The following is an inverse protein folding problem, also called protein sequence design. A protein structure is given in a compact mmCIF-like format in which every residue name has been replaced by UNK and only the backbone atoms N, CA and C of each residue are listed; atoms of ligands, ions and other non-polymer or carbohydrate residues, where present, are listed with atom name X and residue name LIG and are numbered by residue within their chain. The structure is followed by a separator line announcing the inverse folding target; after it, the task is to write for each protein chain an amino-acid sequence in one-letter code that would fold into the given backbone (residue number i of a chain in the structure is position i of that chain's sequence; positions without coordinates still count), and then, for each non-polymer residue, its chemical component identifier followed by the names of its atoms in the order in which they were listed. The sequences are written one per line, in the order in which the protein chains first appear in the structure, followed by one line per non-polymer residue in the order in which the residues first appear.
data_IF_632277530990
#
_entry.id   IF_632277530990
#
_cell.length_a   1.000
_cell.length_b   1.000
_cell.length_c   1.000
_cell.angle_alpha   90.00
_cell.angle_beta   90.00
_cell.angle_gamma   90.00
#
_symmetry.space_group_name_H-M   'P 1'
#
loop_
_entity.id
_entity.type
_entity.pdbx_description
1 polymer ?
#
# COMPACT_ATOMS: atom_id res chain seq x y z
N UNK A 1 31.65 16.17 4.34
CA UNK A 1 30.61 16.06 5.69
C UNK A 1 30.58 14.67 6.15
N UNK A 2 30.76 14.40 7.12
CA UNK A 2 30.65 12.90 7.45
C UNK A 2 29.82 12.53 7.96
N UNK A 3 28.69 12.17 6.91
CA UNK A 3 26.70 11.03 7.61
C UNK A 3 27.24 9.97 8.51
N UNK A 4 26.96 10.41 10.11
CA UNK A 4 27.18 9.28 10.83
C UNK A 4 25.83 8.05 10.39
N UNK A 5 26.16 6.66 10.31
CA UNK A 5 24.77 6.12 10.00
C UNK A 5 24.05 5.94 11.57
N UNK A 6 22.59 6.56 11.36
CA UNK A 6 21.62 6.31 12.06
C UNK A 6 21.13 4.96 13.03
N UNK A 7 21.04 4.79 13.65
CA UNK A 7 20.90 3.28 14.57
C UNK A 7 19.39 3.53 15.09
N UNK A 8 18.49 3.04 14.09
CA UNK A 8 17.65 3.07 15.05
C UNK A 8 16.94 1.49 15.19
N UNK A 9 17.33 1.18 16.78
CA UNK A 9 17.47 -0.17 16.92
C UNK A 9 15.77 -0.37 17.75
N UNK A 10 14.72 -0.71 17.01
CA UNK A 10 13.50 -0.97 17.59
C UNK A 10 13.94 -2.88 18.20
N UNK A 11 14.86 -2.85 18.92
CA UNK A 11 15.08 -4.42 19.69
C UNK A 11 14.76 -3.93 21.24
N UNK A 12 13.49 -4.39 21.85
CA UNK A 12 13.69 -4.92 22.92
C UNK A 12 14.86 -5.60 23.43
N UNK A 13 15.82 -4.86 23.76
CA UNK A 13 16.68 -5.60 24.41
C UNK A 13 16.90 -5.65 25.96
N UNK A 14 16.86 -6.70 26.46
CA UNK A 14 17.16 -7.11 27.88
C UNK A 14 18.62 -6.87 28.36
N UNK A 15 18.34 -5.74 28.57
CA UNK A 15 19.82 -5.17 29.15
C UNK A 15 19.98 -5.81 30.67
N UNK A 16 20.70 -6.86 30.42
CA UNK A 16 20.89 -7.10 32.04
C UNK A 16 21.98 -6.07 32.38
N UNK A 17 21.53 -4.95 33.99
CA UNK A 17 22.11 -4.51 34.59
C UNK A 17 22.83 -3.03 34.21
N UNK A 18 22.60 -1.79 33.22
CA UNK A 18 22.61 -0.62 34.03
C UNK A 18 21.72 0.22 32.99
N UNK A 19 21.20 1.31 33.52
CA UNK A 19 20.03 1.89 33.41
C UNK A 19 20.53 3.00 31.81
N UNK A 20 20.27 2.58 30.90
CA UNK A 20 20.23 3.01 29.93
C UNK A 20 18.35 3.54 29.30
N UNK A 21 19.10 5.09 29.60
CA UNK A 21 17.32 5.52 29.40
C UNK A 21 16.51 4.78 28.25
N UNK A 22 15.33 4.52 28.31
CA UNK A 22 14.41 4.51 27.39
C UNK A 22 14.51 5.49 26.22
N UNK A 23 14.71 4.61 24.91
CA UNK A 23 14.70 5.56 23.77
C UNK A 23 13.65 6.04 23.58
N UNK A 24 13.17 6.98 23.29
CA UNK A 24 11.53 7.86 23.09
C UNK A 24 11.57 8.91 22.09
N UNK A 25 10.92 8.49 20.81
CA UNK A 25 10.11 9.57 19.90
C UNK A 25 8.83 9.97 20.64
N UNK A 26 8.48 11.17 20.09
CA UNK A 26 7.18 12.22 20.55
C UNK A 26 5.78 11.70 19.08
N UNK A 27 4.77 11.67 19.14
CA UNK A 27 3.90 11.77 18.24
C UNK A 27 3.94 13.12 17.43
N UNK A 28 4.30 13.57 16.17
CA UNK A 28 4.42 14.53 15.66
C UNK A 28 3.08 14.71 14.47
N UNK A 29 2.81 15.70 14.32
CA UNK A 29 1.59 16.38 13.51
C UNK A 29 2.33 17.27 12.32
N UNK A 30 2.10 16.96 11.34
CA UNK A 30 2.88 17.76 10.07
C UNK A 30 1.82 18.02 8.97
N UNK A 31 1.83 19.37 8.94
CA UNK A 31 1.12 20.01 8.07
C UNK A 31 2.18 19.86 6.44
N UNK A 32 1.57 19.04 5.17
CA UNK A 32 2.08 18.50 3.82
C UNK A 32 1.74 19.82 2.58
N UNK A 33 2.55 19.89 1.64
CA UNK A 33 1.99 20.72 1.08
C UNK A 33 1.22 19.37 -0.25
N UNK A 34 -0.22 19.90 -0.36
CA UNK A 34 -0.94 18.68 -1.60
C UNK A 34 -0.15 19.60 -2.92
N UNK A 35 0.90 18.48 -3.51
CA UNK A 35 0.91 18.79 -4.60
C UNK A 35 0.05 18.15 -5.66
N UNK A 36 -0.63 19.09 -6.61
CA UNK A 36 -1.65 18.75 -7.45
C UNK A 36 -0.36 18.17 -8.72
N UNK A 37 -0.32 16.83 -9.32
CA UNK A 37 0.49 16.49 -10.65
C UNK A 37 0.21 17.15 -11.67
N UNK A 38 1.13 17.32 -12.26
CA UNK A 38 0.72 17.68 -13.48
C UNK A 38 0.28 16.78 -14.79
N UNK A 39 -0.72 16.95 -15.68
CA UNK A 39 -1.52 16.25 -16.10
C UNK A 39 -0.67 15.44 -17.46
N UNK A 40 -1.08 14.18 -17.83
CA UNK A 40 -0.20 14.03 -19.27
C UNK A 40 -0.87 15.05 -20.34
N UNK A 41 0.87 14.96 -20.99
CA UNK A 41 1.12 15.78 -21.68
C UNK A 41 0.17 15.74 -23.37
N UNK A 42 0.24 14.63 -24.12
CA UNK A 42 -0.78 14.51 -24.68
C UNK A 42 -2.15 13.67 -24.67
N UNK A 43 -2.19 12.78 -23.56
CA UNK A 43 -3.01 11.71 -23.34
C UNK A 43 -3.58 10.94 -24.62
N UNK A 44 -2.69 10.61 -24.90
CA UNK A 44 -2.31 9.60 -26.56
C UNK A 44 -3.50 8.81 -26.54
N UNK A 45 -3.32 7.89 -25.52
CA UNK A 45 -4.40 6.51 -26.04
C UNK A 45 -5.54 6.98 -25.89
N UNK A 46 -6.31 8.18 -24.78
CA UNK A 46 -7.66 8.31 -24.98
C UNK A 46 -8.40 9.37 -26.39
N UNK A 47 -7.54 9.99 -26.86
CA UNK A 47 -7.66 10.85 -28.21
C UNK A 47 -7.45 10.03 -29.77
N UNK A 48 -6.55 8.89 -29.42
CA UNK A 48 -6.09 8.05 -30.88
C UNK A 48 -6.42 6.72 -30.98
N UNK A 49 -6.71 5.92 -30.09
CA UNK A 49 -7.21 4.48 -29.71
C UNK A 49 -8.73 4.74 -29.80
N UNK A 50 -9.09 4.07 -30.80
CA UNK A 50 -10.69 3.88 -31.08
C UNK A 50 -11.22 2.59 -30.15
N UNK A 51 -10.41 1.55 -29.69
CA UNK A 51 -10.45 0.05 -29.10
C UNK A 51 -9.07 0.07 -28.34
N UNK A 52 -9.18 -0.76 -26.95
CA UNK A 52 -8.20 -0.97 -26.42
C UNK A 52 -7.17 -1.99 -26.95
N UNK A 53 -5.53 -1.74 -27.21
CA UNK A 53 -4.74 -2.55 -27.21
C UNK A 53 -4.52 -3.56 -26.64
N UNK A 54 -4.90 -4.04 -25.33
CA UNK A 54 -5.44 -5.62 -24.87
C UNK A 54 -6.56 -5.56 -24.39
N UNK A 55 -7.64 -6.59 -24.14
CA UNK A 55 -8.61 -6.81 -23.58
C UNK A 55 -8.82 -8.08 -22.66
N UNK A 56 -9.04 -8.05 -21.79
CA UNK A 56 -8.86 -9.61 -20.96
C UNK A 56 -10.21 -9.72 -20.59
N UNK A 57 -10.75 -10.79 -20.77
CA UNK A 57 -12.48 -11.11 -20.36
C UNK A 57 -12.40 -11.06 -18.64
N UNK A 58 -13.65 -11.53 -18.09
CA UNK A 58 -13.71 -10.73 -17.18
C UNK A 58 -12.95 -11.81 -15.90
N UNK A 59 -12.64 -11.43 -14.75
CA UNK A 59 -11.56 -13.05 -13.97
C UNK A 59 -12.31 -14.60 -13.96
N UNK A 60 -13.43 -14.70 -13.51
CA UNK A 60 -14.43 -15.56 -13.49
C UNK A 60 -14.33 -16.25 -14.67
N UNK A 61 -14.18 -16.19 -16.14
CA UNK A 61 -14.05 -16.80 -17.34
C UNK A 61 -12.64 -17.03 -18.11
N UNK A 62 -11.73 -16.01 -17.50
CA UNK A 62 -9.89 -15.79 -18.16
C UNK A 62 -9.09 -16.40 -16.66
N UNK A 63 -9.98 -16.16 -15.64
CA UNK A 63 -8.73 -16.26 -14.63
C UNK A 63 -9.30 -17.07 -13.41
N UNK A 64 -10.04 -17.78 -13.50
CA UNK A 64 -11.10 -18.87 -12.83
C UNK A 64 -10.13 -20.03 -11.55
N UNK A 65 -9.05 -20.10 -12.23
CA UNK A 65 -8.47 -21.11 -10.92
C UNK A 65 -7.58 -19.96 -9.89
N UNK A 66 -6.94 -18.74 -10.61
CA UNK A 66 -6.45 -18.10 -9.63
C UNK A 66 -7.48 -17.11 -9.08
N UNK A 67 -8.47 -16.92 -8.99
CA UNK A 67 -9.90 -16.65 -8.51
C UNK A 67 -9.90 -17.88 -7.22
N UNK A 68 -10.33 -18.98 -7.72
CA UNK A 68 -10.32 -19.95 -6.48
C UNK A 68 -9.34 -19.90 -5.73
N UNK A 69 -7.84 -19.89 -5.85
CA UNK A 69 -6.86 -20.17 -5.40
C UNK A 69 -7.08 -18.55 -4.58
N UNK A 70 -7.09 -17.29 -4.63
CA UNK A 70 -7.10 -16.54 -3.86
C UNK A 70 -7.97 -16.98 -2.94
N UNK A 71 -9.63 -17.14 -3.31
CA UNK A 71 -10.30 -17.43 -2.27
C UNK A 71 -10.16 -18.38 -1.22
N UNK A 72 -9.24 -19.28 -1.30
CA UNK A 72 -8.46 -20.60 -1.00
C UNK A 72 -7.99 -20.03 0.23
N UNK A 73 -7.12 -19.30 -0.59
CA UNK A 73 -6.04 -18.51 0.32
C UNK A 73 -7.01 -17.91 1.56
N UNK A 74 -7.22 -17.00 1.36
CA UNK A 74 -7.91 -15.88 2.22
C UNK A 74 -9.00 -16.53 3.34
N UNK A 75 -9.79 -17.49 3.05
CA UNK A 75 -10.65 -18.63 3.80
C UNK A 75 -9.36 -19.15 4.70
N UNK A 76 -8.74 -20.06 3.98
CA UNK A 76 -7.28 -20.51 4.61
C UNK A 76 -6.67 -20.08 5.91
N UNK A 77 -6.99 -18.16 6.11
CA UNK A 77 -6.53 -17.86 7.27
C UNK A 77 -4.79 -17.27 7.23
N UNK A 78 -4.22 -17.49 6.01
CA UNK A 78 -3.17 -16.86 5.80
C UNK A 78 -3.35 -15.77 5.76
N UNK A 79 -1.86 -15.41 6.03
CA UNK A 79 -1.28 -13.85 5.93
C UNK A 79 -0.20 -13.64 5.12
N UNK A 80 0.07 -12.71 4.48
CA UNK A 80 -0.67 -11.74 4.18
C UNK A 80 -2.03 -11.73 3.56
N UNK A 81 -3.51 -10.92 3.70
CA UNK A 81 -4.60 -11.21 3.14
C UNK A 81 -4.12 -10.78 1.54
N UNK A 82 -4.88 -11.54 0.82
CA UNK A 82 -4.98 -11.57 -0.61
C UNK A 82 -6.45 -10.83 -1.19
N UNK A 83 -6.17 -9.27 -1.88
CA UNK A 83 -6.72 -8.79 -3.02
C UNK A 83 -7.29 -9.04 -4.30
N UNK A 84 -6.25 -9.34 -4.84
CA UNK A 84 -5.77 -9.66 -6.08
C UNK A 84 -5.13 -10.42 -6.74
N UNK A 85 -4.30 -10.38 -8.01
CA UNK A 85 -3.77 -11.75 -8.56
C UNK A 85 -3.32 -11.09 -9.52
N UNK A 86 -2.17 -11.06 -10.57
CA UNK A 86 -1.18 -11.01 -12.28
C UNK A 86 -1.71 -11.80 -12.87
N UNK A 87 -2.30 -11.40 -14.12
CA UNK A 87 -2.82 -11.86 -14.86
C UNK A 87 -1.87 -11.59 -16.16
N UNK A 88 -1.23 -12.53 -17.05
CA UNK A 88 -0.25 -11.92 -18.30
C UNK A 88 -1.15 -11.64 -19.46
N UNK A 89 -0.60 -10.81 -19.72
CA UNK A 89 -1.01 -9.84 -21.50
C UNK A 89 -0.76 -11.31 -22.42
N UNK A 90 -2.06 -11.55 -23.27
CA UNK A 90 -2.00 -12.12 -24.22
C UNK A 90 -0.64 -12.29 -25.28
N UNK A 91 -0.72 -11.00 -25.84
CA UNK A 91 0.51 -10.21 -26.88
C UNK A 91 1.25 -9.24 -25.83
N UNK A 92 2.52 -9.78 -25.15
CA UNK A 92 2.95 -8.52 -24.46
C UNK A 92 3.32 -7.42 -25.02
N UNK A 93 3.53 -6.00 -25.39
CA UNK A 93 3.75 -4.92 -25.68
C UNK A 93 5.28 -4.82 -25.79
N UNK A 94 6.37 -4.74 -26.59
CA UNK A 94 7.42 -4.86 -26.50
C UNK A 94 7.85 -3.70 -27.21
N UNK A 95 8.00 -2.42 -26.83
CA UNK A 95 8.53 -1.16 -26.53
C UNK A 95 9.83 -0.92 -26.77
N UNK A 96 10.08 -0.06 -27.66
CA UNK A 96 11.37 0.15 -28.22
C UNK A 96 11.69 1.18 -28.48
N UNK A 97 12.12 2.61 -28.25
CA UNK A 97 11.93 3.59 -28.33
C UNK A 97 13.67 4.09 -29.03
N UNK A 98 13.64 5.29 -29.79
CA UNK A 98 14.78 5.52 -30.29
C UNK A 98 14.63 7.16 -31.26
N UNK A 99 15.77 7.95 -31.23
CA UNK A 99 15.47 9.29 -31.69
C UNK A 99 15.15 8.76 -33.70
N UNK A 100 15.56 7.72 -33.78
CA UNK A 100 14.52 7.73 -35.18
C UNK A 100 13.36 7.64 -35.86
N UNK A 101 12.61 7.67 -34.32
CA UNK A 101 10.71 7.64 -34.36
C UNK A 101 10.38 8.96 -34.19
N UNK A 102 10.83 10.44 -33.90
CA UNK A 102 10.55 11.56 -34.00
C UNK A 102 9.38 11.72 -35.63
N UNK A 103 10.17 11.26 -36.53
CA UNK A 103 9.04 11.28 -37.25
C UNK A 103 7.73 10.77 -37.47
N UNK A 104 7.74 9.47 -37.22
CA UNK A 104 6.40 8.61 -36.70
C UNK A 104 5.56 9.39 -35.54
N UNK A 105 6.28 9.67 -34.95
CA UNK A 105 5.48 10.44 -33.56
C UNK A 105 5.07 11.84 -33.98
N UNK A 106 5.68 12.83 -34.63
CA UNK A 106 4.97 13.86 -35.37
C UNK A 106 3.41 13.42 -36.14
N UNK A 107 3.41 12.19 -36.41
CA UNK A 107 2.04 11.49 -37.01
C UNK A 107 1.41 10.88 -36.40
N UNK A 108 1.59 11.03 -34.82
CA UNK A 108 0.96 9.49 -33.81
C UNK A 108 0.76 8.41 -34.57
N UNK A 109 2.04 7.95 -35.11
CA UNK A 109 2.24 6.45 -35.47
C UNK A 109 1.49 5.34 -34.89
N UNK A 110 0.99 4.48 -34.98
CA UNK A 110 0.94 3.55 -34.07
C UNK A 110 2.43 2.57 -33.83
N UNK A 111 2.60 2.40 -32.87
CA UNK A 111 3.94 1.74 -32.05
C UNK A 111 3.54 0.67 -31.07
N UNK A 112 4.05 -0.61 -31.42
CA UNK A 112 4.25 -1.70 -29.92
C UNK A 112 2.61 -1.58 -28.97
N UNK A 113 1.36 -1.67 -29.89
CA UNK A 113 0.59 -1.68 -29.18
C UNK A 113 -0.23 -0.41 -28.42
N UNK A 114 0.24 0.69 -28.91
CA UNK A 114 0.28 1.97 -28.20
C UNK A 114 0.35 2.98 -29.83
N UNK A 115 0.67 4.37 -29.51
CA UNK A 115 0.39 5.40 -30.33
C UNK A 115 2.27 6.01 -29.73
N UNK A 116 2.83 6.45 -30.04
CA UNK A 116 3.88 7.58 -30.50
C UNK A 116 3.51 8.89 -30.88
N UNK A 117 3.60 9.41 -30.00
CA UNK A 117 3.67 11.33 -29.84
C UNK A 117 4.84 12.13 -29.86
N UNK A 118 4.56 13.51 -30.12
CA UNK A 118 5.67 14.24 -29.60
C UNK A 118 4.75 15.48 -28.85
N UNK A 119 5.55 15.69 -27.86
CA UNK A 119 4.91 16.89 -27.01
C UNK A 119 5.43 18.41 -27.28
N UNK A 120 4.89 19.75 -27.08
CA UNK A 120 5.29 20.52 -27.43
C UNK A 120 6.54 21.20 -27.28
N UNK A 121 6.89 20.21 -26.03
CA UNK A 121 8.81 20.67 -25.88
C UNK A 121 9.56 19.78 -26.54
N UNK A 122 8.90 18.80 -27.87
CA UNK A 122 9.37 17.86 -28.70
C UNK A 122 10.43 16.93 -27.67
N UNK A 123 9.13 16.47 -26.51
CA UNK A 123 9.80 14.98 -26.04
C UNK A 123 8.82 13.88 -27.27
N UNK A 124 10.16 12.93 -27.09
CA UNK A 124 9.60 11.42 -27.58
C UNK A 124 8.29 10.77 -26.30
N UNK A 125 6.45 10.82 -26.85
CA UNK A 125 5.86 10.47 -26.18
C UNK A 125 5.28 8.43 -26.47
N UNK A 126 4.99 7.72 -25.84
CA UNK A 126 4.26 6.64 -25.95
C UNK A 126 3.21 6.63 -24.86
N UNK A 127 1.46 5.93 -25.59
CA UNK A 127 0.79 6.00 -24.86
C UNK A 127 -0.29 4.10 -25.48
N UNK A 128 -0.82 4.04 -24.26
CA UNK A 128 -1.60 2.92 -24.12
C UNK A 128 -2.19 2.27 -23.65
N UNK A 129 -3.59 2.00 -24.49
CA UNK A 129 -4.89 1.44 -23.34
C UNK A 129 -5.43 0.46 -23.37
N UNK A 130 -5.36 -0.43 -21.94
CA UNK A 130 -5.82 -1.56 -21.82
C UNK A 130 -6.93 -1.71 -21.12
N UNK A 131 -8.18 -2.70 -21.55
CA UNK A 131 -9.46 -2.80 -20.92
C UNK A 131 -9.69 -4.43 -20.22
N UNK A 132 -9.77 -4.30 -19.10
CA UNK A 132 -9.86 -5.53 -18.40
C UNK A 132 -11.20 -6.14 -17.65
N UNK A 133 -12.16 -6.69 -18.16
CA UNK A 133 -13.46 -6.35 -18.40
C UNK A 133 -14.09 -7.15 -16.80
N UNK A 134 -14.83 -6.25 -16.19
CA UNK A 134 -15.44 -6.62 -14.42
C UNK A 134 -14.05 -6.29 -13.32
N UNK A 135 -13.15 -5.45 -13.92
CA UNK A 135 -11.75 -5.28 -12.81
C UNK A 135 -12.66 -4.38 -12.30
N UNK A 136 -12.21 -3.92 -10.80
CA UNK A 136 -12.26 -3.16 -9.82
C UNK A 136 -11.48 -2.62 -9.83
N UNK A 137 -10.11 -2.63 -10.04
CA UNK A 137 -8.67 -1.90 -10.13
C UNK A 137 -7.56 -2.96 -10.78
N UNK A 138 -6.67 -1.83 -11.19
CA UNK A 138 -5.40 -2.51 -12.38
C UNK A 138 -4.55 -1.59 -12.03
N UNK A 139 -3.00 -2.62 -12.19
CA UNK A 139 -1.88 -1.82 -12.58
C UNK A 139 -1.41 -2.74 -13.45
N UNK A 140 -0.60 -1.85 -14.53
CA UNK A 140 0.42 -2.61 -15.13
C UNK A 140 1.61 -2.84 -14.84
N UNK A 141 2.31 -4.22 -15.40
CA UNK A 141 3.62 -4.54 -14.93
C UNK A 141 4.71 -3.84 -16.29
N UNK A 142 5.73 -3.36 -16.17
CA UNK A 142 6.64 -3.15 -17.04
C UNK A 142 7.81 -3.73 -16.79
N UNK A 143 8.21 -5.28 -17.43
CA UNK A 143 9.68 -5.58 -17.15
C UNK A 143 10.43 -5.26 -18.14
N UNK A 144 11.52 -5.58 -17.69
CA UNK A 144 12.92 -5.47 -18.15
C UNK A 144 13.23 -3.55 -18.97
N UNK A 145 12.88 -2.68 -17.93
CA UNK A 145 12.48 -1.19 -18.15
C UNK A 145 14.01 -0.43 -17.74
N UNK A 146 14.56 -0.09 -19.14
CA UNK A 146 15.61 0.82 -19.82
C UNK A 146 15.20 2.32 -19.91
N UNK A 147 15.50 2.99 -19.68
CA UNK A 147 14.98 4.04 -20.00
C UNK A 147 15.78 5.15 -19.56
N UNK A 148 15.89 6.27 -19.74
CA UNK A 148 16.63 7.82 -19.48
C UNK A 148 16.27 7.95 -18.41
N UNK A 149 17.53 8.85 -17.80
CA UNK A 149 17.05 9.64 -16.14
C UNK A 149 16.03 10.70 -16.77
N UNK A 150 14.88 10.90 -15.56
CA UNK A 150 14.08 12.05 -15.86
C UNK A 150 12.72 11.42 -16.80
N UNK A 151 13.01 10.06 -17.55
CA UNK A 151 11.30 9.60 -17.89
C UNK A 151 10.10 9.49 -17.16
N UNK A 152 9.04 9.91 -17.59
CA UNK A 152 8.00 10.52 -17.17
C UNK A 152 6.68 9.80 -17.45
N UNK A 153 6.21 9.10 -16.36
CA UNK A 153 5.12 8.07 -16.36
C UNK A 153 3.75 8.54 -16.15
N UNK A 154 2.84 8.17 -16.65
CA UNK A 154 1.67 8.81 -15.87
C UNK A 154 0.43 7.37 -16.19
N UNK A 155 -0.70 7.65 -15.18
CA UNK A 155 -1.35 6.11 -15.41
C UNK A 155 -2.63 6.85 -15.22
N UNK A 156 -4.12 6.45 -15.32
CA UNK A 156 -5.32 6.83 -15.59
C UNK A 156 -6.50 6.08 -15.58
N UNK A 157 -7.28 5.81 -15.00
CA UNK A 157 -8.35 5.05 -15.52
C UNK A 157 -9.88 5.58 -16.28
N UNK A 158 -10.85 5.21 -15.88
CA UNK A 158 -12.19 6.01 -16.77
C UNK A 158 -12.27 7.30 -15.96
N UNK A 159 -11.79 7.63 -14.90
CA UNK A 159 -12.14 8.73 -14.05
C UNK A 159 -11.93 9.93 -14.56
N UNK A 160 -9.83 9.29 -15.27
CA UNK A 160 -9.44 10.35 -16.01
C UNK A 160 -8.56 11.27 -15.33
N UNK A 161 -8.68 10.95 -13.68
CA UNK A 161 -7.76 11.72 -12.78
C UNK A 161 -6.39 10.56 -13.09
N UNK A 162 -5.04 11.44 -13.50
CA UNK A 162 -3.88 10.69 -13.48
C UNK A 162 -3.30 11.01 -12.47
N UNK A 163 -2.13 10.21 -12.68
CA UNK A 163 -0.99 9.54 -11.42
C UNK A 163 0.79 9.75 -12.00
N UNK A 164 1.44 10.80 -11.62
CA UNK A 164 2.47 11.10 -12.76
C UNK A 164 3.27 10.20 -11.61
N UNK A 165 4.35 9.28 -12.04
CA UNK A 165 5.06 8.70 -11.01
C UNK A 165 6.96 8.23 -12.10
N UNK A 166 7.81 8.48 -11.69
CA UNK A 166 8.70 7.69 -12.76
C UNK A 166 9.81 6.80 -12.38
N UNK A 167 11.16 6.60 -12.66
CA UNK A 167 11.86 5.42 -12.82
C UNK A 167 12.53 5.29 -10.88
N UNK A 168 11.98 5.52 -10.12
CA UNK A 168 12.14 6.24 -8.55
C UNK A 168 10.93 4.25 -8.07
N UNK A 169 10.06 3.98 -8.98
CA UNK A 169 9.24 2.53 -8.84
C UNK A 169 9.86 1.21 -9.18
N UNK A 170 10.71 2.04 -10.12
CA UNK A 170 11.83 0.59 -10.98
C UNK A 170 12.41 -0.26 -9.46
N UNK A 171 12.22 -1.02 -9.47
CA UNK A 171 13.02 -2.38 -8.52
C UNK A 171 14.28 -2.82 -9.08
N UNK A 172 15.27 -3.46 -8.63
CA UNK A 172 17.07 -3.99 -9.08
C UNK A 172 16.61 -4.75 -10.50
N UNK A 173 15.82 -5.56 -10.23
CA UNK A 173 15.30 -6.23 -11.66
C UNK A 173 14.73 -5.63 -12.70
N UNK A 174 14.72 -4.27 -13.01
CA UNK A 174 14.23 -3.67 -14.12
C UNK A 174 12.84 -3.92 -14.29
N UNK A 175 12.07 -4.23 -12.82
CA UNK A 175 10.36 -4.33 -13.00
C UNK A 175 9.40 -3.01 -12.09
N UNK A 176 8.82 -2.29 -13.04
CA UNK A 176 8.37 -1.47 -12.56
C UNK A 176 6.69 -1.79 -12.72
N UNK A 177 5.92 -1.43 -11.35
CA UNK A 177 4.43 -1.58 -11.43
C UNK A 177 3.88 -0.14 -11.32
N UNK A 178 2.81 0.18 -12.53
CA UNK A 178 2.39 1.37 -12.35
C UNK A 178 1.33 1.61 -10.70
N UNK A 179 1.59 2.77 -10.80
CA UNK A 179 -0.09 2.89 -9.21
C UNK A 179 -1.31 2.31 -9.83
N UNK A 180 -1.79 1.99 -8.94
CA UNK A 180 -3.34 1.50 -9.36
C UNK A 180 -4.40 2.56 -10.01
N UNK A 181 -5.37 2.04 -10.86
CA UNK A 181 -6.52 3.16 -11.32
C UNK A 181 -7.49 2.04 -10.71
N UNK A 182 -8.68 3.33 -10.72
CA UNK A 182 -10.23 2.18 -10.73
C UNK A 182 -11.00 2.12 -11.98
N UNK A 183 -11.20 0.90 -11.58
CA UNK A 183 -11.99 0.52 -12.97
C UNK A 183 -11.47 -0.57 -13.89
N UNK A 184 -11.75 -0.65 -14.85
CA UNK A 184 -11.94 -1.56 -15.87
C UNK A 184 -10.53 -1.15 -16.76
N UNK A 185 -10.08 0.62 -17.09
CA UNK A 185 -9.85 0.89 -18.20
C UNK A 185 -8.65 1.36 -17.44
N UNK A 186 -7.51 1.09 -18.02
CA UNK A 186 -6.03 1.52 -17.52
C UNK A 186 -5.47 1.98 -18.95
N UNK A 187 -5.23 3.43 -18.71
CA UNK A 187 -4.59 4.08 -19.89
C UNK A 187 -2.96 4.49 -19.59
N UNK A 188 -2.05 4.39 -20.08
CA UNK A 188 -0.53 5.00 -19.44
C UNK A 188 0.04 5.57 -20.97
N UNK A 189 0.90 6.77 -20.39
CA UNK A 189 1.97 7.80 -20.56
C UNK A 189 3.10 7.96 -20.07
N UNK A 190 4.01 7.32 -21.36
CA UNK A 190 5.57 7.89 -21.37
C UNK A 190 6.16 8.54 -21.91
N UNK A 191 7.08 9.22 -21.25
CA UNK A 191 7.40 10.68 -21.64
C UNK A 191 9.20 10.81 -21.80
N UNK A 192 9.78 10.37 -22.95
CA UNK A 192 11.07 10.71 -22.83
C UNK A 192 11.50 12.09 -22.19
N UNK A 193 12.97 12.23 -22.12
CA UNK A 193 13.41 13.37 -22.07
C UNK A 193 14.11 14.00 -23.86
N UNK A 194 13.81 14.99 -23.91
CA UNK A 194 13.87 15.65 -25.24
C UNK A 194 15.60 15.33 -25.55
N UNK A 195 16.34 14.36 -26.38
CA UNK A 195 17.14 14.05 -26.70
C UNK A 195 17.90 13.39 -25.91
N UNK A 196 17.32 12.25 -24.99
CA UNK A 196 17.65 11.32 -24.84
C UNK A 196 16.29 10.11 -25.15
N UNK A 197 16.44 9.43 -25.84
CA UNK A 197 15.29 9.15 -26.81
C UNK A 197 15.48 7.21 -26.46
N UNK A 198 16.35 6.93 -26.08
CA UNK A 198 16.71 5.50 -26.01
C UNK A 198 16.20 4.61 -24.81
N UNK A 199 14.83 3.97 -24.90
CA UNK A 199 14.42 3.19 -23.93
C UNK A 199 13.55 2.14 -24.54
N UNK A 200 13.39 0.97 -23.75
CA UNK A 200 13.02 -0.31 -23.93
C UNK A 200 12.21 -0.87 -22.68
N UNK A 201 10.98 -1.43 -22.84
CA UNK A 201 10.32 -1.98 -21.67
C UNK A 201 9.34 -3.22 -22.32
N UNK A 202 9.03 -4.23 -21.89
CA UNK A 202 7.89 -5.08 -21.97
C UNK A 202 6.69 -4.94 -21.35
N UNK A 203 5.68 -4.76 -21.59
CA UNK A 203 4.11 -4.45 -20.64
C UNK A 203 4.06 -6.02 -21.20
N UNK A 204 3.90 -6.36 -20.36
CA UNK A 204 3.73 -8.06 -19.87
C UNK A 204 2.40 -8.66 -18.83
N UNK A 205 1.99 -8.03 -18.21
CA UNK A 205 0.80 -8.58 -17.26
C UNK A 205 0.17 -7.26 -16.91
N UNK A 206 -0.84 -7.27 -16.51
CA UNK A 206 -2.13 -6.56 -15.36
C UNK A 206 -2.36 -7.55 -13.65
N UNK A 207 -2.12 -6.40 -13.12
CA UNK A 207 -2.46 -6.98 -11.59
C UNK A 207 -4.27 -6.50 -11.35
N UNK A 208 -4.77 -7.21 -10.95
CA UNK A 208 -6.32 -6.95 -11.19
C UNK A 208 -6.45 -7.11 -9.68
N UNK A 209 -7.32 -6.37 -9.17
CA UNK A 209 -7.39 -6.43 -7.78
C UNK A 209 -9.12 -6.19 -7.59
N UNK A 210 -9.64 -6.94 -6.81
CA UNK A 210 -11.11 -7.45 -6.33
C UNK A 210 -11.52 -6.60 -4.62
N UNK A 211 -13.01 -6.05 -4.64
CA UNK A 211 -13.44 -5.96 -3.34
C UNK A 211 -13.65 -7.58 -3.19
N UNK A 212 -13.52 -8.10 -1.69
CA UNK A 212 -14.25 -9.40 -1.81
C UNK A 212 -15.61 -9.32 -0.71
N UNK A 213 -16.60 -9.76 -1.07
CA UNK A 213 -17.78 -10.27 -0.33
C UNK A 213 -17.24 -11.10 1.01
N UNK A 214 -18.26 -11.34 2.09
CA UNK A 214 -17.98 -12.30 3.09
C UNK A 214 -17.89 -13.63 2.50
N UNK A 215 -17.63 -13.74 1.50
CA UNK A 215 -17.61 -15.12 1.19
C UNK A 215 -16.17 -15.54 0.23
N UNK A 216 -15.84 -14.25 0.47
CA UNK A 216 -14.26 -14.45 -0.46
C UNK A 216 -14.33 -14.19 -2.33
N UNK A 217 -16.02 -13.54 -2.15
CA UNK A 217 -16.73 -13.18 -3.90
C UNK A 217 -16.15 -12.41 -4.29
N UNK A 218 -15.75 -12.06 -4.92
CA UNK A 218 -15.76 -10.49 -6.03
C UNK A 218 -17.08 -9.58 -5.78
N UNK A 219 -16.82 -9.10 -5.04
CA UNK A 219 -17.66 -7.54 -4.80
C UNK A 219 -19.05 -7.07 -5.90
N UNK A 220 -19.92 -7.26 -6.31
CA UNK A 220 -20.80 -6.92 -7.20
C UNK A 220 -21.97 -5.50 -6.94
N UNK A 221 -21.78 -5.17 -5.41
CA UNK A 221 -22.55 -4.44 -4.78
C UNK A 221 -22.36 -2.96 -5.10
N UNK A 222 -23.18 -1.87 -4.85
CA UNK A 222 -22.69 -0.53 -4.93
C UNK A 222 -21.85 -0.84 -3.66
N UNK A 223 -20.82 0.24 -3.39
CA UNK A 223 -19.99 0.72 -2.46
C UNK A 223 -20.68 1.31 -1.51
N UNK A 224 -21.42 -0.08 -0.32
CA UNK A 224 -21.94 0.71 0.96
C UNK A 224 -21.17 0.33 2.03
N UNK A 225 -20.97 0.48 2.98
CA UNK A 225 -20.40 0.07 4.21
C UNK A 225 -21.23 -1.30 4.37
N UNK A 226 -20.14 -2.51 4.10
CA UNK A 226 -21.33 -3.88 4.86
C UNK A 226 -21.50 -3.66 6.05
N UNK A 227 -22.42 -3.76 6.47
CA UNK A 227 -22.87 -4.22 8.71
C UNK A 227 -21.15 -5.20 9.18
N UNK A 228 -20.35 -4.26 9.47
CA UNK A 228 -19.03 -5.24 9.75
C UNK A 228 -19.58 -6.07 10.58
N UNK A 229 -19.26 -6.94 11.03
CA UNK A 229 -19.60 -8.17 11.85
C UNK A 229 -19.30 -7.41 13.06
N UNK A 230 -20.04 -7.60 14.36
CA UNK A 230 -19.98 -7.08 15.65
C UNK A 230 -18.81 -6.59 15.81
N UNK A 231 -17.41 -7.56 15.30
CA UNK A 231 -16.61 -7.23 16.30
C UNK A 231 -15.66 -6.35 15.70
N UNK A 232 -15.82 -5.74 14.15
CA UNK A 232 -15.33 -4.67 13.52
C UNK A 232 -16.21 -3.37 13.96
N UNK A 233 -15.36 -2.30 14.41
CA UNK A 233 -15.55 -1.03 14.72
C UNK A 233 -14.80 -0.11 13.74
N UNK A 234 -15.59 0.77 13.45
CA UNK A 234 -15.49 2.05 12.66
C UNK A 234 -14.46 2.80 13.47
N UNK A 235 -13.15 3.08 12.86
CA UNK A 235 -12.40 4.12 14.03
C UNK A 235 -13.06 5.25 13.50
N UNK A 236 -14.18 5.57 13.09
CA UNK A 236 -14.64 7.20 12.89
C UNK A 236 -15.87 7.36 13.77
N UNK A 237 -16.49 6.16 14.50
CA UNK A 237 -17.95 6.07 15.15
C UNK A 237 -17.28 5.40 16.74
N UNK A 238 -16.21 4.74 17.07
CA UNK A 238 -15.94 4.56 18.09
C UNK A 238 -15.28 4.60 19.00
N UNK A 239 -13.97 5.03 18.42
CA UNK A 239 -12.55 5.54 19.01
C UNK A 239 -12.64 6.48 20.57
N UNK A 240 -13.48 7.63 19.86
CA UNK A 240 -13.76 8.34 21.28
C UNK A 240 -14.55 8.07 22.38
N UNK A 241 -14.97 7.42 22.10
CA UNK A 241 -16.15 6.67 23.15
C UNK A 241 -15.40 5.40 24.18
N UNK A 242 -14.05 5.31 23.69
CA UNK A 242 -13.37 4.39 24.12
C UNK A 242 -12.14 5.49 25.10
N UNK A 243 -12.03 6.31 24.93
CA UNK A 243 -11.12 7.09 25.55
C UNK A 243 -9.60 6.92 25.12
N UNK A 244 -9.65 6.74 23.77
CA UNK A 244 -8.10 7.07 23.75
C UNK A 244 -7.77 8.40 23.13
N UNK A 245 -7.11 9.08 23.45
CA UNK A 245 -6.52 10.62 23.55
C UNK A 245 -6.12 10.82 22.58
N UNK A 246 -5.20 10.14 22.01
CA UNK A 246 -4.72 10.43 20.79
C UNK A 246 -4.96 10.15 19.30
N UNK A 247 -6.01 9.70 19.78
CA UNK A 247 -7.34 8.96 18.22
C UNK A 247 -7.36 9.48 16.87
N UNK A 248 -7.38 10.81 16.97
CA UNK A 248 -7.35 11.91 16.20
C UNK A 248 -6.10 12.25 15.27
N UNK A 249 -5.44 11.95 15.79
CA UNK A 249 -4.03 12.34 15.59
C UNK A 249 -3.21 10.92 14.73
N UNK A 250 -3.34 10.14 15.46
CA UNK A 250 -3.57 8.68 15.10
C UNK A 250 -3.37 8.80 14.02
N UNK A 251 -4.85 8.15 13.41
CA UNK A 251 -5.63 8.36 12.19
C UNK A 251 -4.86 8.85 11.20
N UNK A 252 -4.39 10.18 11.03
CA UNK A 252 -3.60 10.42 10.31
C UNK A 252 -2.70 9.54 9.61
N UNK A 253 -1.61 9.06 10.64
CA UNK A 253 -0.60 8.13 10.55
C UNK A 253 -0.52 6.96 10.14
N UNK A 254 -1.94 6.31 10.12
CA UNK A 254 -2.07 5.30 9.64
C UNK A 254 -1.82 4.97 8.05
N UNK A 255 -1.96 3.80 7.60
CA UNK A 255 -1.87 3.56 6.15
C UNK A 255 -2.21 2.21 5.74
N UNK A 256 -2.97 2.07 4.44
CA UNK A 256 -3.72 0.57 4.12
C UNK A 256 -2.19 0.24 2.97
N UNK A 257 -1.79 -0.62 3.33
CA UNK A 257 -0.88 -1.08 2.19
C UNK A 257 -1.49 -1.92 1.81
N UNK A 258 -0.87 -1.92 -0.19
CA UNK A 258 -1.07 -2.78 -1.07
C UNK A 258 0.23 -3.31 -1.74
N UNK A 259 0.65 -4.40 -1.73
CA UNK A 259 2.09 -4.68 -2.66
C UNK A 259 1.86 -6.09 -3.86
N UNK A 260 3.02 -6.04 -4.63
CA UNK A 260 2.72 -7.49 -5.15
C UNK A 260 3.35 -8.60 -4.54
N UNK A 261 3.60 -9.67 -4.67
CA UNK A 261 4.43 -10.87 -4.51
C UNK A 261 3.87 -12.06 -5.37
N UNK A 262 4.39 -12.78 -6.10
CA UNK A 262 4.63 -14.24 -6.52
C UNK A 262 3.28 -14.33 -7.11
N UNK A 263 3.23 -13.10 -8.02
CA UNK A 263 2.42 -13.44 -9.02
C UNK A 263 0.69 -12.68 -8.08
N UNK A 264 0.30 -12.39 -7.02
CA UNK A 264 -0.85 -11.82 -6.27
C UNK A 264 -0.52 -10.50 -5.72
N UNK A 265 -1.67 -9.72 -5.50
CA UNK A 265 -1.40 -8.58 -4.43
C UNK A 265 -1.95 -8.80 -3.21
N UNK A 266 -1.01 -8.65 -2.24
CA UNK A 266 -1.44 -8.37 -1.23
C UNK A 266 -2.03 -7.03 -0.14
N UNK A 267 -2.66 -7.07 0.62
CA UNK A 267 -3.20 -5.94 2.04
C UNK A 267 -2.65 -6.12 3.42
N UNK A 268 -1.87 -5.04 3.71
CA UNK A 268 -1.92 -5.27 5.05
C UNK A 268 -1.99 -3.88 5.74
N UNK A 269 -1.63 -3.27 7.20
CA UNK A 269 -1.53 -1.88 7.65
C UNK A 269 -0.40 -1.77 7.73
N UNK A 270 0.01 -0.19 8.07
CA UNK A 270 1.33 0.24 8.79
C UNK A 270 1.39 1.64 9.33
N UNK A 271 1.86 2.13 9.61
CA UNK A 271 2.03 3.54 9.85
C UNK A 271 3.51 4.43 10.35
N UNK A 272 3.05 5.65 9.74
CA UNK A 272 3.96 6.37 10.17
C UNK A 272 4.60 6.76 11.35
N UNK A 273 6.37 6.97 11.05
CA UNK A 273 6.87 6.50 12.60
C UNK A 273 7.70 7.93 12.40
N UNK A 274 7.58 8.46 13.27
CA UNK A 274 8.35 9.68 13.85
C UNK A 274 9.85 9.49 14.18
N UNK A 275 10.84 10.14 13.96
CA UNK A 275 12.50 10.12 14.16
C UNK A 275 12.78 10.68 15.30
N UNK A 276 13.98 10.57 15.92
CA UNK A 276 14.10 11.50 16.99
C UNK A 276 15.04 12.71 16.91
N UNK A 277 14.76 13.28 15.78
CA UNK A 277 15.40 14.86 14.91
C UNK A 277 14.15 15.67 14.87
N UNK A 278 13.47 16.13 16.07
CA UNK A 278 12.74 16.98 15.90
C UNK A 278 13.13 18.37 16.05
N UNK A 279 12.59 19.20 15.29
CA UNK A 279 11.64 19.40 14.15
C UNK A 279 11.54 18.79 13.02
N UNK A 280 10.73 18.19 12.51
CA UNK A 280 11.07 17.42 10.93
C UNK A 280 10.68 16.18 10.92
N UNK A 281 10.40 15.42 9.66
CA UNK A 281 9.98 14.17 9.46
C UNK A 281 11.02 13.64 8.20
N UNK A 282 10.80 12.59 8.04
CA UNK A 282 11.62 11.22 7.41
C UNK A 282 10.26 10.64 6.99
N UNK A 283 9.74 10.51 5.95
CA UNK A 283 8.51 9.57 5.83
C UNK A 283 9.13 7.65 6.12
N UNK A 284 9.31 7.64 6.85
CA UNK A 284 9.66 6.21 7.56
C UNK A 284 7.95 5.35 8.09
N UNK A 285 7.70 4.23 7.27
CA UNK A 285 6.81 3.18 7.46
C UNK A 285 7.20 1.83 7.93
N UNK A 286 6.23 1.77 9.21
CA UNK A 286 6.33 0.84 10.14
C UNK A 286 5.54 -1.03 9.76
N UNK A 287 5.51 -1.66 9.21
CA UNK A 287 4.83 -2.63 9.28
C UNK A 287 5.46 -4.34 9.72
N UNK A 288 4.52 -5.08 9.35
CA UNK A 288 5.10 -6.76 9.99
C UNK A 288 5.81 -6.62 8.59
N UNK A 289 7.05 -7.97 8.50
CA UNK A 289 7.78 -8.48 8.32
C UNK A 289 7.30 -9.61 7.02
N UNK A 290 5.78 -10.39 7.29
CA UNK A 290 5.26 -10.96 6.71
C UNK A 290 4.68 -10.27 5.62
N UNK A 291 4.15 -9.47 5.97
CA UNK A 291 3.77 -8.11 5.12
C UNK A 291 4.70 -7.85 4.11
N UNK A 292 5.90 -7.03 4.21
CA UNK A 292 6.26 -6.96 3.66
C UNK A 292 8.07 -7.00 3.69
N UNK A 293 9.19 -8.21 2.85
CA UNK A 293 9.66 -8.57 3.64
C UNK A 293 11.38 -8.92 2.75
N UNK A 294 10.74 -8.13 1.26
CA UNK A 294 11.83 -7.94 0.05
C UNK A 294 11.59 -6.61 -0.20
N UNK A 295 13.12 -6.19 -1.13
CA UNK A 295 12.83 -4.39 -1.62
C UNK A 295 11.91 -4.54 -3.00
N UNK A 296 11.90 -5.96 -3.66
CA UNK A 296 10.88 -5.70 -4.56
C UNK A 296 9.43 -5.23 -4.27
N UNK A 297 8.98 -5.92 -2.85
CA UNK A 297 7.88 -6.24 -1.96
C UNK A 297 7.59 -4.30 -2.19
N UNK A 298 8.40 -3.90 -1.78
CA UNK A 298 8.81 -2.49 -1.07
C UNK A 298 8.02 -1.68 -2.17
N UNK A 299 9.11 -1.70 -3.48
CA UNK A 299 9.28 -1.18 -4.24
C UNK A 299 7.53 -1.30 -4.95
N UNK A 300 7.09 -1.88 -4.99
CA UNK A 300 5.55 -2.28 -5.26
C UNK A 300 4.68 -1.55 -4.14
N UNK A 301 4.91 -0.77 -3.12
CA UNK A 301 4.17 -0.63 -2.26
C UNK A 301 3.33 0.54 -3.08
N UNK A 302 1.86 0.49 -2.38
CA UNK A 302 0.93 1.32 -2.00
C UNK A 302 0.67 1.49 -0.89
N UNK A 303 1.00 2.79 -0.42
CA UNK A 303 0.27 3.21 0.86
C UNK A 303 -0.72 4.43 0.91
N UNK A 304 -1.70 3.80 1.51
CA UNK A 304 -3.27 4.73 1.25
C UNK A 304 -3.42 5.00 2.53
N UNK A 305 -3.82 6.49 2.31
CA UNK A 305 -4.02 7.24 3.84
C UNK A 305 -5.72 7.45 3.42
N UNK A 306 -5.94 7.80 5.07
CA UNK A 306 -7.64 8.45 5.05
C UNK A 306 -8.84 7.17 4.68
N UNK A 307 -7.98 6.11 4.66
CA UNK A 307 -9.61 5.12 4.08
C UNK A 307 -10.25 4.82 5.02
N UNK A 308 -11.10 5.47 5.26
CA UNK A 308 -12.48 6.08 6.44
C UNK A 308 -13.49 6.90 5.64
N UNK A 309 -14.38 6.70 6.49
CA UNK A 309 -15.70 7.70 6.11
C UNK A 309 -14.98 8.83 6.66
N UNK A 310 -15.86 9.95 5.89
CA UNK A 310 -15.59 11.58 6.76
C UNK A 310 -16.21 11.42 8.35
N UNK A 311 -17.67 11.12 8.57
CA UNK A 311 -18.61 10.97 9.69
C UNK A 311 -18.82 9.56 9.80
N UNK A 312 -19.03 9.05 11.13
CA UNK A 312 -19.99 8.21 11.16
C UNK A 312 -21.17 7.82 10.66
N UNK A 313 -21.24 6.63 9.84
CA UNK A 313 -22.53 6.62 9.03
C UNK A 313 -22.45 6.60 7.76
N UNK A 314 -21.45 7.67 7.59
CA UNK A 314 -21.21 8.40 5.92
C UNK A 314 -20.67 6.79 4.94
N UNK A 315 -20.87 7.18 3.68
CA UNK A 315 -20.47 6.31 2.92
C UNK A 315 -18.57 6.68 2.89
N UNK A 316 -17.94 4.91 2.39
CA UNK A 316 -16.82 5.12 2.29
C UNK A 316 -16.13 6.25 1.10
N UNK A 317 -15.31 7.26 0.70
CA UNK A 317 -14.77 7.27 -0.57
C UNK A 317 -13.93 6.39 -1.13
N UNK A 318 -14.18 6.93 -2.78
CA UNK A 318 -13.36 5.74 -3.87
C UNK A 318 -12.41 6.12 -4.03
N UNK A 319 -11.87 7.30 -3.61
CA UNK A 319 -10.26 7.85 -4.18
C UNK A 319 -9.83 7.73 -2.70
N UNK A 320 -8.94 7.42 -2.28
CA UNK A 320 -7.96 8.14 -1.38
C UNK A 320 -6.81 8.58 -1.49
N UNK A 321 -6.09 9.41 -0.72
CA UNK A 321 -4.56 9.67 -1.02
C UNK A 321 -3.45 9.08 -0.78
N UNK A 322 -2.67 8.43 -1.87
CA UNK A 322 -1.92 7.58 -2.08
C UNK A 322 -0.30 7.71 -2.25
N UNK A 323 0.35 7.14 -1.53
CA UNK A 323 2.16 7.35 -2.35
C UNK A 323 2.32 5.69 -2.87
N UNK A 324 3.56 5.83 -3.55
CA UNK A 324 3.73 4.91 -4.14
C UNK A 324 5.33 4.23 -4.24
N UNK A 325 5.59 2.76 -3.81
CA UNK A 325 6.77 2.51 -3.65
C UNK A 325 7.74 3.24 -2.18
N UNK A 326 8.36 2.25 -1.62
CA UNK A 326 9.18 2.25 -0.60
C UNK A 326 10.60 2.10 -1.05
N UNK A 327 11.37 2.07 -0.03
CA UNK A 327 12.97 1.42 0.35
C UNK A 327 12.69 0.38 1.46
N UNK A 328 13.53 -0.46 1.35
CA UNK A 328 13.13 -1.53 2.28
C UNK A 328 14.48 -1.32 3.11
N UNK A 329 14.59 -0.72 4.45
CA UNK A 329 15.39 -0.01 5.38
C UNK A 329 16.23 -1.21 6.37
N UNK A 330 14.90 -2.06 6.69
CA UNK A 330 15.18 -2.69 7.98
C UNK A 330 14.42 -3.76 8.20
N UNK A 331 14.72 -5.59 7.73
CA UNK A 331 13.75 -6.22 7.89
C UNK A 331 13.77 -7.39 9.19
N UNK A 332 13.11 -8.26 9.98
CA UNK A 332 13.60 -8.69 11.01
C UNK A 332 12.36 -10.02 11.13
N UNK A 333 13.16 -11.32 10.67
CA UNK A 333 12.20 -12.14 11.14
C UNK A 333 11.59 -12.70 12.60
N UNK A 334 12.92 -12.31 13.57
CA UNK A 334 12.79 -12.81 14.90
C UNK A 334 11.48 -11.72 15.72
N UNK A 335 10.94 -10.83 15.05
CA UNK A 335 9.72 -9.81 15.91
C UNK A 335 9.14 -9.49 14.33
N UNK A 336 9.31 -10.15 13.62
CA UNK A 336 8.00 -9.65 12.41
C UNK A 336 8.33 -8.38 11.81
N UNK A 337 8.88 -7.93 12.15
CA UNK A 337 9.49 -6.01 12.12
C UNK A 337 10.10 -5.83 10.85
N UNK A 338 9.39 -4.89 9.73
CA UNK A 338 9.32 -4.09 8.63
C UNK A 338 9.73 -2.92 8.76
N UNK A 339 11.24 -1.84 8.74
CA UNK A 339 11.01 -0.34 8.39
C UNK A 339 11.53 -0.34 7.21
N UNK A 340 10.43 0.64 6.26
CA UNK A 340 10.33 1.11 4.97
C UNK A 340 10.80 2.63 4.98
N UNK A 341 11.16 3.03 4.21
CA UNK A 341 11.44 4.49 3.59
C UNK A 341 10.36 5.09 2.42
N UNK A 342 9.25 5.50 2.78
CA UNK A 342 8.46 6.04 1.17
C UNK A 342 9.52 6.48 0.35
N UNK A 343 9.08 6.66 -0.82
CA UNK A 343 9.50 6.82 -2.01
C UNK A 343 9.39 8.52 -2.03
N UNK A 344 8.01 8.86 -2.08
CA UNK A 344 7.65 10.37 -1.82
C UNK A 344 7.15 10.37 -0.51
N UNK A 345 6.82 12.06 -0.25
CA UNK A 345 5.97 12.22 1.05
C UNK A 345 4.74 11.69 0.93
N UNK A 346 4.11 11.23 2.22
CA UNK A 346 2.62 10.56 2.17
C UNK A 346 1.84 11.89 1.95
N UNK A 347 0.79 11.92 1.03
CA UNK A 347 -0.50 12.97 0.01
C UNK A 347 -1.15 12.86 1.15
N UNK A 348 -1.50 14.40 1.49
CA UNK A 348 -3.06 15.02 2.28
C UNK A 348 -2.27 16.34 3.18
N UNK A 349 -3.22 16.80 3.48
CA UNK A 349 -2.57 18.12 4.56
C UNK A 349 -2.44 17.99 5.46
N UNK A 350 -3.04 17.16 6.36
CA UNK A 350 -2.23 16.36 7.54
C UNK A 350 -1.84 14.96 7.65
N UNK A 351 -0.30 14.86 8.41
CA UNK A 351 0.12 13.69 8.14
C UNK A 351 0.30 13.53 9.66
N UNK A 352 0.40 12.34 10.71
CA UNK A 352 0.98 12.22 11.88
C UNK A 352 1.77 11.42 11.73
N UNK A 353 3.06 11.44 12.32
CA UNK A 353 4.43 10.32 12.75
C UNK A 353 4.00 10.23 14.08
N UNK A 354 4.21 8.88 14.15
CA UNK A 354 3.80 8.18 15.30
C UNK A 354 5.32 8.27 16.43
N UNK A 355 5.02 8.31 17.49
CA UNK A 355 5.82 8.36 18.64
C UNK A 355 5.95 6.87 18.96
N UNK A 356 7.11 6.74 19.36
CA UNK A 356 7.42 5.21 19.84
C UNK A 356 7.86 5.35 21.18
N UNK A 357 8.03 4.25 21.71
CA UNK A 357 8.58 4.00 23.18
C UNK A 357 9.22 2.64 23.26
N UNK A 358 10.37 2.36 23.84
CA UNK A 358 10.99 1.06 24.12
C UNK A 358 10.77 1.11 25.65
N UNK A 359 10.15 1.94 26.56
CA UNK A 359 9.89 1.78 27.55
C UNK A 359 9.10 0.27 27.74
N UNK A 360 9.59 -0.55 28.86
CA UNK A 360 8.90 -1.60 29.63
C UNK A 360 7.09 -0.99 30.12
N UNK A 361 6.51 -1.86 29.31
CA UNK A 361 4.63 -1.57 29.24
C UNK A 361 4.62 -2.14 30.66
N UNK A 362 3.58 -2.09 31.78
CA UNK A 362 3.29 -2.88 32.26
C UNK A 362 2.07 -3.45 32.04
N UNK A 363 1.77 -4.68 32.80
CA UNK A 363 0.50 -5.77 33.19
C UNK A 363 -0.40 -4.70 33.28
N UNK A 364 -1.75 -5.34 32.04
CA UNK A 364 -2.72 -4.87 32.42
C UNK A 364 -3.21 -3.27 31.86
N UNK A 365 -2.21 -2.74 30.82
CA UNK A 365 -2.21 -1.13 30.61
C UNK A 365 -3.02 -1.91 29.48
N UNK A 366 -3.92 -0.51 28.99
CA UNK A 366 -4.98 -0.76 28.39
C UNK A 366 -4.20 -0.07 26.78
N UNK A 367 -3.75 -1.02 25.78
CA UNK A 367 -3.19 -0.62 24.08
C UNK A 367 -4.71 -0.20 23.30
N UNK A 368 -4.16 0.72 22.60
CA UNK A 368 -4.97 1.08 21.20
C UNK A 368 -4.57 0.68 20.09
N UNK A 369 -5.32 0.29 19.13
CA UNK A 369 -4.87 0.30 17.38
C UNK A 369 -5.90 0.71 16.98
N UNK A 370 -5.52 1.00 15.84
CA UNK A 370 -6.03 1.58 14.52
C UNK A 370 -5.66 0.90 13.56
N UNK A 371 -6.43 -0.22 12.32
CA UNK A 371 -5.83 -1.02 11.03
C UNK A 371 -6.77 -0.72 10.28
N UNK A 372 -6.60 -1.55 9.43
CA UNK A 372 -7.49 -1.69 8.17
C UNK A 372 -8.11 -3.02 7.59
N UNK A 373 -8.38 -3.55 8.51
CA UNK A 373 -9.01 -4.89 8.53
C UNK A 373 -9.82 -5.35 7.14
N UNK A 374 -9.50 -6.24 6.44
CA UNK A 374 -10.51 -7.16 5.46
C UNK A 374 -11.60 -7.09 6.45
N UNK A 375 -12.78 -6.54 5.83
CA UNK A 375 -14.07 -7.35 6.21
C UNK A 375 -15.46 -6.60 5.12
N UNK A 376 -15.94 -7.21 4.81
CA UNK A 376 -16.98 -7.66 3.44
C UNK A 376 -16.59 -6.47 2.38
N UNK A 377 -15.46 -6.62 2.12
CA UNK A 377 -14.83 -5.84 0.62
C UNK A 377 -13.92 -4.61 1.09
N UNK A 378 -14.01 -3.85 2.27
CA UNK A 378 -13.98 -2.54 2.08
C UNK A 378 -12.31 -2.51 3.37
N UNK A 379 -11.65 -1.72 3.28
CA UNK A 379 -10.61 -1.64 3.92
C UNK A 379 -10.51 -0.24 4.67
N UNK A 380 -11.81 -0.33 5.26
CA UNK A 380 -11.56 1.21 6.33
C UNK A 380 -11.09 0.85 7.63
N UNK A 381 -10.70 2.09 7.49
CA UNK A 381 -10.08 2.04 9.73
C UNK A 381 -11.02 1.63 10.40
N UNK A 382 -10.33 0.42 11.05
CA UNK A 382 -11.43 0.46 12.30
C UNK A 382 -10.02 0.23 13.77
N UNK A 383 -11.04 0.34 14.51
CA UNK A 383 -10.60 0.53 16.13
C UNK A 383 -10.91 -0.46 17.17
N UNK A 384 -9.55 -0.63 17.41
CA UNK A 384 -9.89 -1.77 18.45
C UNK A 384 -8.66 -1.71 20.10
N UNK A 385 -9.08 -2.19 20.72
CA UNK A 385 -8.43 -1.97 22.23
C UNK A 385 -7.73 -3.28 22.63
N UNK A 386 -6.73 -3.43 23.57
CA UNK A 386 -6.14 -4.83 24.07
C UNK A 386 -5.89 -4.29 25.37
N UNK A 387 -5.88 -5.42 26.21
CA UNK A 387 -5.04 -5.05 27.19
C UNK A 387 -3.90 -6.41 27.26
N UNK A 388 -2.68 -5.67 27.60
CA UNK A 388 -1.44 -6.38 27.99
C UNK A 388 -1.54 -7.36 28.89
N UNK A 389 -0.72 -8.50 28.76
CA UNK A 389 -0.93 -9.69 29.56
C UNK A 389 0.36 -9.92 29.62
N UNK A 390 0.96 -10.61 30.63
CA UNK A 390 2.17 -11.22 30.87
C UNK A 390 1.84 -12.91 31.17
N UNK A 391 0.76 -13.19 31.50
CA UNK A 391 0.19 -14.61 31.05
C UNK A 391 0.07 -14.90 29.51
N UNK A 392 1.16 -16.32 29.39
CA UNK A 392 0.78 -16.21 28.33
C UNK A 392 -0.40 -16.97 28.34
N UNK A 393 -1.41 -16.27 27.03
CA UNK A 393 -2.31 -17.43 26.60
C UNK A 393 -2.38 -18.18 25.59
N UNK A 394 -2.98 -19.03 25.03
CA UNK A 394 -3.70 -19.74 23.78
C UNK A 394 -3.05 -19.40 22.54
N UNK A 395 -2.54 -17.89 22.20
CA UNK A 395 -1.64 -18.35 21.00
C UNK A 395 -0.40 -19.41 20.47
N UNK A 396 -1.35 -20.00 19.78
CA UNK A 396 -0.27 -21.25 18.16
C UNK A 396 0.58 -21.21 18.05
N UNK A 397 1.92 -21.90 19.03
CA UNK A 397 3.15 -21.43 18.78
C UNK A 397 3.76 -21.71 20.77
N UNK A 398 5.45 -21.89 20.69
CA UNK A 398 5.66 -21.57 21.73
C UNK A 398 5.69 -20.24 22.25
N UNK A 399 5.73 -19.86 23.57
CA UNK A 399 6.18 -18.52 23.99
C UNK A 399 7.40 -17.99 23.57
N UNK A 400 7.17 -16.64 22.65
CA UNK A 400 8.62 -15.78 22.83
C UNK A 400 9.01 -14.99 23.80
N UNK A 401 9.80 -14.67 23.64
CA UNK A 401 10.58 -14.00 25.32
C UNK A 401 10.59 -12.73 24.45
N UNK A 402 10.63 -12.17 22.83
CA UNK A 402 10.51 -11.02 22.36
C UNK A 402 9.12 -10.50 22.25
N UNK A 403 8.24 -11.08 22.08
CA UNK A 403 6.72 -10.70 22.36
C UNK A 403 5.60 -10.38 23.60
N UNK A 404 4.77 -9.40 22.95
CA UNK A 404 3.99 -8.70 24.02
C UNK A 404 2.62 -9.39 23.78
N UNK A 405 2.39 -9.77 25.01
CA UNK A 405 1.04 -10.47 24.29
C UNK A 405 -0.06 -9.30 24.93
N UNK A 406 -1.16 -8.85 23.61
CA UNK A 406 -2.17 -8.21 24.31
C UNK A 406 -3.52 -9.44 24.37
N UNK A 407 -4.69 -9.12 25.17
CA UNK A 407 -6.19 -9.61 25.01
C UNK A 407 -6.62 -8.68 24.58
N UNK A 408 -7.59 -9.38 23.57
CA UNK A 408 -8.49 -8.13 22.82
C UNK A 408 -9.45 -8.09 23.79
N UNK A 409 -10.08 -6.63 24.06
CA UNK A 409 -11.34 -6.38 25.21
C UNK A 409 -12.21 -5.50 24.74
N UNK A 410 -12.14 -5.02 23.04
CA UNK A 410 -13.02 -4.15 22.09
C UNK A 410 -12.77 -4.02 20.81
N UNK A 411 -13.38 -4.21 19.68
CA UNK A 411 -13.21 -4.47 18.48
C UNK A 411 -12.40 -6.10 18.52
N UNK A 412 -12.00 -6.24 16.78
CA UNK A 412 -11.30 -7.35 16.52
C UNK A 412 -10.16 -6.81 15.72
N UNK A 413 -9.40 -8.10 15.51
CA UNK A 413 -8.53 -8.07 14.38
C UNK A 413 -8.39 -9.19 13.51
N UNK A 414 -8.46 -8.74 12.11
CA UNK A 414 -8.76 -9.65 10.99
C UNK A 414 -7.41 -9.11 10.10
N UNK A 415 -7.45 -10.39 8.78
CA UNK A 415 -6.87 -10.13 7.61
C UNK A 415 -6.52 -8.81 7.06
N UNK A 416 -5.43 -8.20 7.09
CA UNK A 416 -5.34 -6.75 6.62
C UNK A 416 -4.87 -6.00 7.45
N UNK A 417 -5.07 -5.98 9.24
CA UNK A 417 -4.72 -5.38 10.19
C UNK A 417 -3.48 -5.75 10.22
N UNK A 418 -2.62 -7.07 9.73
CA UNK A 418 -0.92 -7.01 9.45
C UNK A 418 -0.34 -5.61 9.61
N UNK A 419 1.04 -5.82 10.40
CA UNK A 419 1.46 -4.37 10.43
C UNK A 419 1.04 -3.35 10.99
N UNK A 420 -0.32 -3.10 11.48
CA UNK A 420 -0.78 -2.21 12.16
C UNK A 420 -0.02 -1.76 13.76
N UNK A 421 0.12 -0.73 14.27
CA UNK A 421 0.43 -0.57 15.51
C UNK A 421 -0.51 -0.49 16.83
N UNK A 422 0.45 -0.98 17.96
CA UNK A 422 -0.22 -1.21 19.03
C UNK A 422 0.60 -0.02 19.76
N UNK A 423 -0.80 0.72 20.38
CA UNK A 423 -0.35 2.45 21.26
C UNK A 423 -0.35 2.25 21.90
N UNK A 424 0.16 3.23 22.75
CA UNK A 424 -0.13 3.56 24.52
C UNK A 424 -1.45 4.60 23.77
N UNK A 425 -1.76 5.24 25.54
CA UNK A 425 -2.78 6.40 25.29
C UNK A 425 -2.47 7.28 24.75
N UNK A 426 -1.36 7.67 24.43
CA UNK A 426 -0.63 8.71 24.14
C UNK A 426 -0.36 8.69 22.97
N UNK A 427 -0.67 7.45 22.03
CA UNK A 427 -0.51 7.51 20.77
C UNK A 427 1.19 6.74 20.57
N UNK A 428 1.68 6.51 21.11
CA UNK A 428 2.98 5.89 21.24
C UNK A 428 3.06 4.67 20.98
N UNK A 429 4.07 3.99 19.43
CA UNK A 429 4.06 2.98 19.33
C UNK A 429 4.83 1.83 20.31
N UNK A 430 4.35 0.71 20.32
CA UNK A 430 5.05 -0.28 21.80
C UNK A 430 5.62 -1.60 20.96
N UNK A 431 4.67 -1.76 19.75
CA UNK A 431 4.85 -2.83 19.24
C UNK A 431 3.63 -2.70 17.94
N UNK A 432 3.94 -3.88 17.80
CA UNK A 432 3.25 -4.36 16.51
C UNK A 432 2.58 -5.92 16.75
N UNK A 433 1.35 -6.53 16.03
CA UNK A 433 0.91 -8.11 16.02
C UNK A 433 2.05 -8.53 14.87
N UNK A 434 2.30 -9.68 15.32
CA UNK A 434 3.19 -10.77 14.64
C UNK A 434 2.12 -11.58 14.07
N UNK A 435 0.88 -12.08 14.77
CA UNK A 435 0.12 -13.09 14.85
C UNK A 435 -1.11 -12.35 15.25
N UNK A 436 -2.24 -12.63 15.14
CA UNK A 436 -3.37 -13.02 15.45
C UNK A 436 -3.76 -14.32 15.37
N UNK A 437 -3.58 -15.30 16.73
CA UNK A 437 -4.05 -16.56 17.20
C UNK A 437 -5.20 -16.59 16.75
N UNK A 438 -5.75 -17.77 16.01
CA UNK A 438 -7.16 -18.15 15.67
C UNK A 438 -8.12 -17.77 16.85
N UNK A 439 -8.21 -16.65 17.19
CA UNK A 439 -9.86 -16.96 19.02
C UNK A 439 -10.92 -17.71 17.91
N UNK A 440 -10.77 -18.94 18.04
CA UNK A 440 -12.08 -19.29 18.02
C UNK A 440 -12.78 -18.96 18.93
N UNK A 441 -13.90 -18.39 18.55
CA UNK A 441 -15.14 -18.29 19.00
C UNK A 441 -14.86 -17.12 20.23
N UNK A 442 -15.04 -16.26 20.03
CA UNK A 442 -15.31 -15.16 20.93
C UNK A 442 -17.20 -14.55 21.08
N UNK A 443 -17.62 -14.98 22.35
CA UNK A 443 -19.22 -14.76 22.52
C UNK A 443 -19.92 -13.71 22.24
#
# INVERSE_FOLDING_TARGET
MRRNPIWILLTLLLATGGGALAAEAPLEVVTLPVAKPAPPPLRLAEGLLTAPAATLPPAAEGAADQLAALIAWNRGGHLPQQDGFVRGLVEPFRVALDGGMRSAAKRFAVHAGGYLGETAGGELAWGTWIHVAGAQRLRLRLSGLAAPAGTRFWVWGGDGEATAFGLELRDASGTLWTPSVAGAELFVEVVLPAGEEDAFWVADAVAESFLLDEAGLPWRGAPGVPEAGECIRSATCYAVDQGFGAFAEVTYGIAHLRFQRGGATYVCSGALVNDRDVPGYIPYLLTARHCIGTAEEATSLEAWFDVRPPSCGADLPLVFPKTNGATLLVTRSETDTTLLRLTNDPPGPLRAFLGWTTSQVAHGTTLHRVSHPYVGGLYSQSYSRSVLSTTFGACEGAPRPEYLYAVPNYGGTFGGSSGSPLLTQEGRIVGQPAAAGLAGELP
#
